data_IF_573864000058
#
_entry.id   IF_573864000058
#
_cell.length_a   1.000
_cell.length_b   1.000
_cell.length_c   1.000
_cell.angle_alpha   90.00
_cell.angle_beta   90.00
_cell.angle_gamma   90.00
#
_symmetry.space_group_name_H-M   'P 1'
#
loop_
_entity.id
_entity.type
_entity.pdbx_description
1 polymer ?
#
# COMPACT_ATOMS: atom_id res chain seq x y z
N UNK A 1 -6.88 19.41 27.47
CA UNK A 1 -5.66 19.41 27.39
C UNK A 1 -5.73 17.58 27.02
N UNK A 2 -4.98 17.27 25.61
CA UNK A 2 -4.93 16.44 24.93
C UNK A 2 -4.00 15.40 26.12
N UNK A 3 -3.27 14.30 26.22
CA UNK A 3 -2.64 13.17 26.72
C UNK A 3 -1.79 13.37 25.31
N UNK A 4 -0.93 13.76 24.92
CA UNK A 4 0.03 13.43 24.23
C UNK A 4 1.00 12.38 23.71
N UNK A 5 0.67 11.15 23.17
CA UNK A 5 2.40 10.13 22.86
C UNK A 5 3.00 10.37 22.65
N UNK A 6 4.11 10.23 23.58
CA UNK A 6 5.81 10.41 23.46
C UNK A 6 6.24 9.45 22.72
N UNK A 7 6.63 9.86 21.29
CA UNK A 7 6.98 8.23 20.98
C UNK A 7 9.18 8.22 21.22
N UNK A 8 9.45 9.45 21.41
CA UNK A 8 11.18 9.69 21.87
C UNK A 8 11.40 10.20 22.40
N UNK A 9 12.56 11.17 22.84
CA UNK A 9 12.48 12.11 23.74
C UNK A 9 11.94 13.07 22.92
N UNK A 10 11.49 14.40 23.37
CA UNK A 10 10.40 15.44 22.73
C UNK A 10 9.77 15.15 21.40
N UNK A 11 9.79 14.31 21.12
CA UNK A 11 8.58 13.74 19.96
C UNK A 11 7.72 13.09 20.08
N UNK A 12 6.63 13.82 19.78
CA UNK A 12 5.26 13.55 20.01
C UNK A 12 4.23 12.86 18.77
N UNK A 13 3.57 12.32 18.99
CA UNK A 13 2.29 11.48 18.19
C UNK A 13 1.62 12.65 17.81
N UNK A 14 1.42 13.18 17.22
CA UNK A 14 -0.51 14.51 17.29
C UNK A 14 -1.54 13.30 16.05
N UNK A 15 -0.68 12.24 15.46
CA UNK A 15 -1.73 12.09 14.65
C UNK A 15 -3.54 12.26 14.71
N UNK A 16 -4.69 11.29 14.10
CA UNK A 16 -5.75 11.00 14.13
C UNK A 16 -6.39 9.94 14.30
N UNK A 17 -7.31 9.05 14.51
CA UNK A 17 -8.13 8.16 13.71
C UNK A 17 -9.43 8.64 12.97
N UNK A 18 -9.52 8.46 11.62
CA UNK A 18 -10.87 8.11 10.97
C UNK A 18 -11.52 7.11 10.80
N UNK A 19 -12.35 6.60 11.45
CA UNK A 19 -13.40 5.31 11.89
C UNK A 19 -14.57 5.29 11.04
N UNK A 20 -14.68 6.57 10.21
CA UNK A 20 -16.11 6.95 9.28
C UNK A 20 -15.84 7.10 7.68
N UNK A 21 -14.86 7.15 7.72
CA UNK A 21 -14.63 7.34 5.68
C UNK A 21 -14.58 5.61 5.47
N UNK A 22 -15.50 5.52 4.65
CA UNK A 22 -15.70 4.35 4.32
C UNK A 22 -15.05 4.08 2.94
N UNK A 23 -13.86 5.03 1.85
CA UNK A 23 -13.00 4.52 1.09
C UNK A 23 -12.01 5.25 1.25
N UNK A 24 -10.79 5.12 0.83
CA UNK A 24 -9.17 5.46 0.57
C UNK A 24 -9.45 6.06 -0.67
N UNK A 25 -8.90 7.19 -1.25
CA UNK A 25 -8.96 7.66 -2.99
C UNK A 25 -10.26 7.65 -3.07
N UNK A 26 -11.85 7.72 -2.82
CA UNK A 26 -12.51 6.86 -3.12
C UNK A 26 -12.97 5.41 -3.93
N UNK A 27 -11.95 5.00 -3.42
CA UNK A 27 -11.94 3.65 -4.09
C UNK A 27 -11.44 2.40 -3.57
N UNK A 28 -10.93 2.98 -2.76
CA UNK A 28 -10.37 1.65 -1.63
C UNK A 28 -11.04 1.25 -0.26
N UNK A 29 -11.76 0.32 0.00
CA UNK A 29 -12.72 -0.13 1.32
C UNK A 29 -11.94 -0.24 2.69
N UNK A 30 -12.49 0.66 3.02
CA UNK A 30 -11.58 1.03 4.52
C UNK A 30 -12.49 0.42 5.68
N UNK A 31 -12.82 -0.94 6.11
CA UNK A 31 -13.57 -1.18 6.95
C UNK A 31 -12.84 -1.36 8.07
N UNK A 32 -11.83 -0.97 8.67
CA UNK A 32 -10.98 -0.65 9.77
C UNK A 32 -10.54 0.78 10.19
N UNK A 33 -11.10 1.36 9.15
CA UNK A 33 -11.11 2.96 8.91
C UNK A 33 -9.44 3.01 8.71
N UNK A 34 -8.54 4.28 8.92
CA UNK A 34 -7.46 4.77 8.30
C UNK A 34 -6.81 5.93 10.02
N UNK A 35 -5.33 5.56 10.29
CA UNK A 35 -5.31 7.00 10.90
C UNK A 35 -4.38 7.88 10.07
N UNK A 36 -4.39 9.16 10.16
CA UNK A 36 -3.57 10.21 9.85
C UNK A 36 -2.54 10.64 10.41
N UNK A 37 -1.43 10.36 10.54
CA UNK A 37 -0.36 10.65 11.04
C UNK A 37 0.51 11.68 10.91
N UNK A 38 0.73 12.37 12.07
CA UNK A 38 1.83 13.39 12.12
C UNK A 38 2.14 13.47 13.11
N UNK A 39 3.86 14.13 13.77
CA UNK A 39 4.53 14.14 14.42
C UNK A 39 5.03 15.13 14.77
N UNK A 40 5.53 15.76 16.51
CA UNK A 40 6.15 16.88 16.67
C UNK A 40 7.39 16.97 17.60
N UNK A 41 8.13 17.32 17.18
CA UNK A 41 9.53 17.81 17.67
C UNK A 41 9.53 19.03 18.88
N UNK A 42 9.24 19.22 19.93
CA UNK A 42 9.71 20.26 20.86
C UNK A 42 10.79 20.33 21.30
N UNK A 43 12.23 21.00 20.80
CA UNK A 43 13.34 20.85 21.19
C UNK A 43 13.91 22.47 21.03
N UNK A 44 15.03 23.10 20.92
CA UNK A 44 15.25 24.52 20.70
C UNK A 44 14.56 25.07 20.10
N UNK A 45 14.11 24.97 18.96
CA UNK A 45 13.27 25.07 18.11
C UNK A 45 11.84 23.40 17.34
N UNK A 46 10.66 24.25 17.27
CA UNK A 46 10.08 23.47 17.23
C UNK A 46 9.39 22.69 15.65
N UNK A 47 9.24 21.84 15.98
CA UNK A 47 8.93 20.99 14.35
C UNK A 47 7.83 20.01 14.03
N UNK A 48 6.98 20.49 13.39
CA UNK A 48 5.91 19.18 12.48
C UNK A 48 6.21 19.00 11.70
N UNK A 49 5.97 17.55 11.41
CA UNK A 49 6.27 16.82 10.25
C UNK A 49 5.10 16.26 9.92
N UNK A 50 4.38 16.56 8.68
CA UNK A 50 3.57 16.34 8.05
C UNK A 50 2.33 16.81 8.71
N UNK A 51 0.73 16.89 7.56
CA UNK A 51 -0.36 17.05 8.85
C UNK A 51 -1.48 16.27 8.68
N UNK A 52 -2.81 15.94 8.52
CA UNK A 52 -4.06 15.42 8.81
C UNK A 52 -4.52 16.07 7.75
N UNK A 53 -5.91 15.04 7.43
CA UNK A 53 -6.65 15.50 6.86
C UNK A 53 -7.39 16.18 7.23
N UNK A 54 -8.16 17.66 6.33
CA UNK A 54 -8.95 18.56 6.47
C UNK A 54 -10.23 18.04 7.29
N UNK A 55 -10.91 17.33 7.45
CA UNK A 55 -11.74 16.89 8.27
C UNK A 55 -11.64 16.62 9.58
N UNK A 56 -10.25 16.68 10.04
CA UNK A 56 -9.84 16.30 11.34
C UNK A 56 -8.80 17.86 11.65
N UNK A 57 -8.82 18.76 10.96
CA UNK A 57 -8.46 20.23 11.49
C UNK A 57 -8.27 20.82 13.03
N UNK A 58 -9.37 20.55 13.01
CA UNK A 58 -10.19 21.61 14.49
C UNK A 58 -9.09 20.42 15.50
N UNK A 59 -9.37 18.83 15.99
CA UNK A 59 -8.69 18.48 16.60
C UNK A 59 -7.25 18.58 16.64
N UNK A 60 -6.73 18.49 15.12
CA UNK A 60 -4.98 18.46 15.38
C UNK A 60 -4.63 19.97 15.73
N UNK A 61 -5.02 20.88 15.17
CA UNK A 61 -4.18 22.20 15.53
C UNK A 61 -4.94 22.51 17.09
N UNK A 62 -5.65 21.83 17.73
CA UNK A 62 -5.88 21.86 19.34
C UNK A 62 -4.77 21.11 20.28
N UNK A 63 -4.62 20.08 19.36
CA UNK A 63 -3.64 18.98 19.83
C UNK A 63 -1.90 19.67 19.44
N UNK A 64 -1.75 20.30 18.73
CA UNK A 64 -0.68 21.17 18.38
C UNK A 64 -0.40 22.30 19.07
N UNK A 65 -1.68 22.95 19.66
CA UNK A 65 -1.78 23.86 20.51
C UNK A 65 -1.26 23.67 22.25
N UNK A 66 -1.89 22.33 22.51
CA UNK A 66 -1.74 21.59 23.66
C UNK A 66 -0.05 21.43 24.05
N UNK A 67 0.84 20.68 22.54
CA UNK A 67 2.13 20.50 22.72
C UNK A 67 2.97 21.53 22.59
N UNK A 68 2.38 22.61 22.42
CA UNK A 68 3.29 23.64 21.83
C UNK A 68 3.27 24.39 23.52
N UNK A 69 2.13 24.54 24.28
CA UNK A 69 2.11 24.92 25.53
C UNK A 69 2.97 26.50 25.04
N UNK A 70 2.18 27.15 23.97
CA UNK A 70 2.42 28.98 24.15
C UNK A 70 3.63 29.05 23.49
N UNK A 71 4.50 28.56 22.98
CA UNK A 71 5.65 28.27 22.58
C UNK A 71 5.28 28.67 20.79
N UNK A 72 6.20 29.13 20.05
CA UNK A 72 6.17 29.51 18.36
C UNK A 72 5.99 28.02 17.69
N UNK A 73 5.28 27.88 16.37
CA UNK A 73 5.86 26.96 15.22
C UNK A 73 6.68 27.46 14.69
N UNK A 74 8.30 26.88 14.44
CA UNK A 74 9.12 27.36 13.94
C UNK A 74 9.14 26.41 12.08
N UNK A 75 8.89 25.29 12.41
CA UNK A 75 9.05 24.69 10.88
C UNK A 75 7.70 23.84 11.01
N UNK A 76 7.05 23.62 9.52
CA UNK A 76 6.38 22.46 9.25
C UNK A 76 7.45 21.78 7.88
N UNK A 77 7.72 20.54 7.87
CA UNK A 77 8.07 19.49 7.22
C UNK A 77 7.06 19.07 6.42
N UNK A 78 7.40 18.70 5.05
CA UNK A 78 6.16 18.71 4.24
C UNK A 78 6.73 17.50 3.47
N UNK A 79 6.81 16.09 4.06
CA UNK A 79 7.36 14.89 3.24
C UNK A 79 6.21 14.44 2.03
N UNK A 80 5.35 14.71 2.10
CA UNK A 80 3.83 14.44 0.86
C UNK A 80 3.29 15.29 0.94
N UNK A 81 2.44 15.76 -0.06
CA UNK A 81 1.46 16.40 -0.67
C UNK A 81 0.35 16.19 -0.85
N UNK A 82 -0.34 14.74 -0.30
CA UNK A 82 -1.75 14.04 -1.04
C UNK A 82 -2.58 14.93 0.38
N UNK A 83 -3.61 15.29 -0.30
CA UNK A 83 -4.46 15.77 0.74
C UNK A 83 -4.79 15.05 1.71
N UNK A 84 -4.74 13.95 2.07
CA UNK A 84 -5.05 13.24 3.77
C UNK A 84 -3.87 13.58 4.46
N UNK A 85 -2.59 14.03 3.86
CA UNK A 85 -1.43 14.72 4.85
C UNK A 85 -1.21 16.17 4.91
N UNK A 86 -1.77 17.15 3.99
CA UNK A 86 -1.63 18.19 3.49
C UNK A 86 -2.74 18.96 3.59
N UNK A 87 -3.73 18.25 3.84
CA UNK A 87 -5.23 19.14 4.31
C UNK A 87 -5.15 20.06 4.81
N UNK A 88 -4.80 19.98 6.03
CA UNK A 88 -4.58 20.86 7.08
C UNK A 88 -3.50 22.11 6.74
N UNK A 89 -2.78 21.75 5.84
CA UNK A 89 -2.00 22.87 5.99
C UNK A 89 -1.93 24.31 5.95
N UNK A 90 -3.15 25.10 5.34
CA UNK A 90 -3.81 26.30 4.83
C UNK A 90 -4.00 26.82 6.54
N UNK A 91 -4.74 25.92 6.90
CA UNK A 91 -5.60 26.42 8.19
C UNK A 91 -4.52 26.31 9.18
N UNK A 92 -3.05 25.27 9.22
CA UNK A 92 -2.16 25.52 10.24
C UNK A 92 -1.27 26.59 9.93
N UNK A 93 -1.29 27.57 8.67
CA UNK A 93 -0.60 28.55 8.56
C UNK A 93 -1.56 29.77 8.52
N UNK A 94 -2.69 29.72 8.70
CA UNK A 94 -3.68 30.70 9.46
C UNK A 94 -3.44 31.27 11.17
N UNK A 95 -2.88 29.74 11.48
CA UNK A 95 -2.97 29.68 13.31
C UNK A 95 -1.43 30.21 14.12
N UNK A 96 -0.27 29.74 12.85
CA UNK A 96 1.18 30.07 12.79
C UNK A 96 1.85 30.52 11.84
N UNK A 97 1.34 32.26 11.77
CA UNK A 97 1.61 32.74 10.06
C UNK A 97 3.38 33.14 10.17
N UNK A 98 3.84 32.92 11.22
CA UNK A 98 5.25 32.86 11.13
C UNK A 98 6.52 31.53 10.44
N UNK A 99 5.48 30.44 10.57
CA UNK A 99 5.53 29.27 10.15
C UNK A 99 6.70 29.17 8.98
N UNK A 100 7.86 28.56 8.97
CA UNK A 100 8.17 28.00 7.90
C UNK A 100 8.38 26.93 6.80
N UNK A 101 7.99 26.65 6.12
CA UNK A 101 7.49 25.45 5.55
C UNK A 101 8.90 24.91 5.07
N UNK A 102 9.48 23.34 4.98
CA UNK A 102 10.08 22.71 4.59
C UNK A 102 9.83 21.94 3.71
N UNK A 103 10.15 21.92 2.48
CA UNK A 103 10.08 20.90 1.31
C UNK A 103 10.84 21.25 0.25
N UNK A 104 10.75 20.58 -1.02
CA UNK A 104 11.88 20.37 -2.09
C UNK A 104 10.57 21.52 -2.84
N UNK A 105 11.34 21.36 -4.20
CA UNK A 105 10.56 22.40 -5.12
C UNK A 105 9.96 22.03 -5.75
N UNK A 106 9.10 20.80 -6.01
CA UNK A 106 8.42 20.03 -6.62
C UNK A 106 6.74 20.45 -5.37
N UNK A 107 7.26 19.75 -3.92
CA UNK A 107 6.21 20.04 -2.58
C UNK A 107 5.38 21.68 -2.69
N UNK A 108 6.35 22.46 -3.51
CA UNK A 108 6.25 24.15 -3.09
C UNK A 108 5.36 24.19 -4.73
N UNK A 109 5.62 23.49 -5.78
CA UNK A 109 4.65 23.56 -6.82
C UNK A 109 3.13 23.14 -6.48
N UNK A 110 2.81 22.09 -5.98
CA UNK A 110 1.66 21.79 -5.50
C UNK A 110 1.21 22.35 -3.85
N UNK A 111 1.58 22.80 -3.38
CA UNK A 111 1.68 24.14 -2.28
C UNK A 111 0.43 24.82 -2.85
N UNK A 112 1.34 25.98 -3.56
CA UNK A 112 0.83 26.98 -4.21
C UNK A 112 -0.59 26.23 -4.95
N UNK A 113 -0.42 25.33 -5.84
CA UNK A 113 -1.80 24.77 -6.44
C UNK A 113 -2.28 24.13 -5.81
N UNK A 114 -2.46 23.51 -4.44
CA UNK A 114 -3.31 23.39 -3.56
C UNK A 114 -4.05 24.51 -2.93
N UNK A 115 -3.11 25.17 -1.67
CA UNK A 115 -3.12 26.30 -0.60
C UNK A 115 -3.02 27.61 -1.18
N UNK A 116 -2.61 28.31 -2.71
CA UNK A 116 -2.01 29.10 -2.36
C UNK A 116 -1.16 29.98 -1.72
N UNK A 117 -0.03 29.19 -1.00
CA UNK A 117 0.83 29.62 -0.27
C UNK A 117 2.58 29.45 -1.30
N UNK A 118 2.94 30.56 -1.27
CA UNK A 118 4.11 30.96 -1.83
C UNK A 118 5.53 31.57 -1.32
N UNK A 119 4.98 31.61 0.10
CA UNK A 119 5.77 32.74 1.08
C UNK A 119 6.26 31.39 2.15
N UNK A 120 7.05 32.07 3.21
CA UNK A 120 7.60 31.35 4.38
C UNK A 120 8.03 29.85 3.92
N UNK A 121 9.11 29.73 2.66
CA UNK A 121 9.15 28.40 2.44
C UNK A 121 10.76 28.03 2.64
N UNK A 122 11.37 26.75 3.10
CA UNK A 122 12.73 26.56 3.26
C UNK A 122 12.80 25.32 2.23
N UNK A 123 13.42 25.75 1.22
CA UNK A 123 13.84 24.75 -0.12
C UNK A 123 15.16 23.94 0.90
N UNK A 124 14.58 22.54 0.81
CA UNK A 124 15.94 21.20 1.19
C UNK A 124 16.03 20.43 -0.57
N UNK A 125 17.26 19.66 -0.20
CA UNK A 125 17.26 19.54 -1.49
C UNK A 125 17.95 17.79 -0.68
N UNK A 126 18.65 16.98 -1.98
CA UNK A 126 18.99 15.72 -1.05
C UNK A 126 20.08 15.82 -0.45
N UNK A 127 19.98 15.32 0.97
CA UNK A 127 21.15 15.31 2.11
C UNK A 127 21.27 16.54 2.61
N UNK A 128 20.64 17.48 2.39
CA UNK A 128 20.47 18.94 3.64
C UNK A 128 20.03 18.69 4.70
N UNK A 129 20.35 18.98 5.86
CA UNK A 129 20.41 19.02 7.02
C UNK A 129 19.58 20.30 7.70
N UNK A 130 18.72 20.13 9.04
CA UNK A 130 18.39 21.53 9.61
C UNK A 130 18.43 20.63 11.17
N UNK A 131 19.32 21.70 11.83
CA UNK A 131 19.36 21.77 13.27
C UNK A 131 18.14 21.93 14.00
N UNK A 132 18.01 21.74 15.44
CA UNK A 132 16.53 22.08 15.80
C UNK A 132 16.87 21.93 17.18
N UNK A 133 18.03 22.07 17.63
CA UNK A 133 18.58 21.76 19.06
C UNK A 133 19.51 20.19 18.70
N UNK A 134 18.88 19.41 20.55
CA UNK A 134 19.27 18.18 19.96
C UNK A 134 18.88 17.75 18.79
N UNK A 135 18.28 17.24 18.33
CA UNK A 135 17.64 16.60 16.66
C UNK A 135 18.39 17.43 16.16
N UNK A 136 18.84 16.05 14.77
CA UNK A 136 19.71 16.72 13.31
C UNK A 136 19.09 15.80 12.71
N UNK A 137 18.19 16.79 11.80
CA UNK A 137 17.05 16.16 10.95
C UNK A 137 17.68 16.42 9.32
N UNK A 138 17.47 15.10 8.40
CA UNK A 138 18.27 15.22 7.07
C UNK A 138 17.28 14.78 6.10
N UNK A 139 17.39 14.95 5.34
CA UNK A 139 16.38 14.74 4.14
C UNK A 139 16.96 14.06 2.82
N UNK A 140 15.89 12.83 2.59
CA UNK A 140 16.25 11.96 1.42
C UNK A 140 14.95 11.85 0.56
N UNK A 141 15.44 12.32 -0.95
CA UNK A 141 14.09 12.42 -2.29
C UNK A 141 14.09 10.91 -2.54
N UNK A 142 12.65 11.05 -2.23
CA UNK A 142 12.20 9.43 -2.59
C UNK A 142 11.15 9.68 -3.42
N UNK A 143 11.72 10.23 -4.40
CA UNK A 143 10.41 10.66 -5.87
C UNK A 143 9.59 8.86 -6.28
N UNK A 144 8.26 9.61 -6.65
CA UNK A 144 7.65 8.07 -7.06
C UNK A 144 7.45 7.21 -5.92
N UNK A 145 7.26 7.35 -4.59
CA UNK A 145 6.67 6.74 -3.43
C UNK A 145 5.63 7.31 -2.41
N UNK A 146 4.89 7.30 -3.02
CA UNK A 146 4.17 7.42 -4.61
C UNK A 146 4.10 8.31 -5.52
N UNK A 147 4.22 9.90 -4.89
CA UNK A 147 4.01 10.70 -5.60
C UNK A 147 5.28 11.67 -6.19
N UNK A 148 5.73 12.07 -7.07
CA UNK A 148 6.72 12.96 -7.59
C UNK A 148 7.75 13.66 -6.48
N UNK A 149 6.74 14.12 -5.67
CA UNK A 149 7.73 15.26 -4.72
C UNK A 149 7.99 14.59 -3.30
N UNK A 150 7.98 13.12 -2.50
CA UNK A 150 8.09 12.42 -1.69
C UNK A 150 9.15 13.00 -1.33
N UNK A 151 9.69 13.24 0.18
CA UNK A 151 10.77 13.03 0.61
C UNK A 151 10.37 12.07 1.98
N UNK A 152 11.50 11.80 2.19
CA UNK A 152 11.59 11.39 4.32
C UNK A 152 11.96 11.78 4.72
N UNK A 153 12.34 12.05 6.26
CA UNK A 153 13.11 12.90 6.86
C UNK A 153 13.74 12.01 7.77
N UNK A 154 15.19 12.06 8.14
CA UNK A 154 15.87 11.05 9.20
C UNK A 154 16.14 11.72 10.29
N UNK A 155 15.88 11.47 11.71
CA UNK A 155 16.29 12.53 13.03
C UNK A 155 17.76 11.24 12.76
N UNK A 156 18.89 11.50 13.05
CA UNK A 156 19.85 11.21 13.16
C UNK A 156 20.12 10.92 14.31
N UNK A 157 19.26 11.71 15.39
CA UNK A 157 19.86 11.76 17.11
C UNK A 157 19.09 10.41 17.94
N UNK A 158 17.72 10.16 17.37
CA UNK A 158 16.64 9.19 17.63
C UNK A 158 16.80 7.92 16.89
N UNK A 159 17.67 8.32 16.14
CA UNK A 159 17.38 7.44 14.98
C UNK A 159 15.75 7.24 14.58
N UNK A 160 15.73 8.18 13.57
CA UNK A 160 13.73 7.61 14.11
C UNK A 160 13.70 7.97 11.97
N UNK A 161 12.92 7.22 11.04
CA UNK A 161 12.68 8.03 10.02
C UNK A 161 11.31 8.11 9.80
N UNK A 162 10.91 9.33 9.91
CA UNK A 162 9.71 10.00 8.87
C UNK A 162 9.22 9.34 7.37
N UNK A 163 9.42 8.62 7.53
CA UNK A 163 8.84 8.24 6.33
C UNK A 163 7.51 8.65 4.74
N UNK A 164 7.08 9.56 4.86
CA UNK A 164 5.64 10.07 4.58
C UNK A 164 4.85 8.48 4.42
N UNK A 165 4.18 8.43 3.68
CA UNK A 165 3.17 6.67 3.40
C UNK A 165 4.37 5.61 3.06
N UNK A 166 5.25 5.52 3.09
CA UNK A 166 6.53 4.51 3.18
C UNK A 166 5.91 3.49 4.55
N UNK A 167 6.14 2.20 4.30
CA UNK A 167 5.27 1.58 5.25
C UNK A 167 4.22 1.53 6.05
N UNK A 168 3.11 2.25 5.79
CA UNK A 168 1.97 3.06 5.93
C UNK A 168 1.32 1.67 5.90
N UNK A 169 -0.03 1.36 6.74
CA UNK A 169 -0.71 0.21 6.46
C UNK A 169 -2.32 1.10 6.67
N UNK A 170 -3.35 0.64 5.94
CA UNK A 170 -5.09 0.65 6.53
C UNK A 170 -4.94 0.84 8.16
N UNK A 171 -6.17 1.17 8.24
CA UNK A 171 -6.37 0.70 9.55
C UNK A 171 -6.22 1.89 10.58
N UNK A 172 -7.00 2.08 11.59
CA UNK A 172 -6.98 2.69 12.59
C UNK A 172 -6.12 2.59 13.79
N UNK A 173 -5.44 3.31 14.50
CA UNK A 173 -5.12 2.83 16.01
C UNK A 173 -5.74 2.46 17.16
N UNK A 174 -6.18 1.18 18.03
CA UNK A 174 -6.75 0.90 18.80
C UNK A 174 -6.49 0.97 19.98
N UNK A 175 -5.98 2.14 20.39
CA UNK A 175 -5.54 2.76 21.58
C UNK A 175 -3.63 2.79 21.99
N UNK A 176 -2.99 1.66 21.15
CA UNK A 176 -1.51 1.98 20.91
C UNK A 176 -1.40 2.64 20.08
N UNK A 177 0.29 3.52 19.95
CA UNK A 177 0.38 4.28 18.92
C UNK A 177 2.02 3.31 18.25
N UNK A 178 2.84 2.99 19.39
CA UNK A 178 3.92 2.34 18.80
C UNK A 178 3.72 0.78 18.65
N UNK A 179 4.01 -0.36 17.48
CA UNK A 179 3.97 -1.78 17.72
C UNK A 179 4.14 -2.66 18.77
N UNK A 180 5.07 -2.13 19.82
CA UNK A 180 4.93 -2.77 20.74
C UNK A 180 3.75 -2.80 21.97
N UNK A 181 2.97 -1.60 21.62
CA UNK A 181 1.60 -1.46 22.27
C UNK A 181 0.52 -2.19 22.48
N UNK A 182 0.79 -3.04 21.01
CA UNK A 182 -0.98 -3.30 20.10
C UNK A 182 -0.86 -4.79 19.64
N UNK A 183 -1.59 -5.36 18.98
CA UNK A 183 -1.35 -6.15 18.52
C UNK A 183 -1.14 -6.00 17.28
N UNK A 184 -0.13 -6.28 16.55
CA UNK A 184 0.07 -5.77 14.65
C UNK A 184 -0.41 -6.79 13.98
N UNK A 185 -1.19 -8.15 13.95
CA UNK A 185 -1.21 -9.02 13.31
C UNK A 185 -2.20 -8.56 11.60
N UNK A 186 -3.20 -7.95 12.36
CA UNK A 186 -4.05 -7.47 11.10
C UNK A 186 -3.10 -6.09 10.08
N UNK A 187 -2.29 -5.37 11.36
CA UNK A 187 -1.58 -4.47 10.28
C UNK A 187 -0.60 -4.90 9.16
N UNK A 188 -0.18 -5.93 9.34
CA UNK A 188 0.54 -6.85 8.27
C UNK A 188 -0.27 -7.10 7.08
N UNK A 189 -1.40 -7.31 6.93
CA UNK A 189 -2.09 -7.90 6.02
C UNK A 189 -2.55 -6.51 5.72
N UNK A 190 -3.02 -5.52 6.43
CA UNK A 190 -3.43 -4.05 5.75
C UNK A 190 -1.77 -3.20 4.73
N UNK A 191 -0.64 -3.50 5.37
CA UNK A 191 0.07 -2.86 4.90
C UNK A 191 0.36 -3.60 3.40
N UNK A 192 0.63 -4.69 3.29
CA UNK A 192 0.35 -5.36 2.48
C UNK A 192 -0.62 -5.04 0.89
N UNK A 193 -1.84 -4.80 1.64
CA UNK A 193 -3.00 -4.18 1.07
C UNK A 193 -2.77 -2.91 0.81
N UNK A 194 -2.05 -1.88 1.42
CA UNK A 194 -1.92 -0.97 1.05
C UNK A 194 -0.72 -0.44 0.55
N UNK A 195 0.16 -1.25 0.48
CA UNK A 195 1.43 -1.24 -0.81
C UNK A 195 0.60 -1.85 -2.20
N UNK A 196 0.14 -2.73 -2.00
CA UNK A 196 -0.84 -3.00 -3.52
C UNK A 196 -1.46 -2.66 -4.21
N UNK A 197 -2.40 -1.24 -3.82
CA UNK A 197 -3.13 -0.58 -4.04
C UNK A 197 -2.79 1.07 -4.25
N UNK A 198 -1.64 1.24 -3.58
CA UNK A 198 -0.91 1.99 -3.60
C UNK A 198 0.29 2.88 -4.19
N UNK A 199 1.37 1.92 -3.79
CA UNK A 199 2.63 1.91 -3.85
C UNK A 199 2.94 0.87 -5.17
N UNK A 200 1.89 0.33 -5.46
CA UNK A 200 2.57 -1.38 -5.89
C UNK A 200 3.18 -0.99 -7.86
N UNK A 201 2.79 -0.14 -8.20
CA UNK A 201 3.23 0.41 -9.25
C UNK A 201 5.26 0.82 -9.36
N UNK A 202 5.21 0.70 -8.58
CA UNK A 202 6.38 2.24 -8.17
C UNK A 202 7.53 1.24 -7.37
N UNK A 203 7.66 -0.24 -7.80
CA UNK A 203 8.85 -0.90 -7.38
C UNK A 203 10.07 -0.79 -7.43
N UNK A 204 10.72 0.19 -8.62
CA UNK A 204 11.82 0.36 -9.01
C UNK A 204 12.18 1.85 -7.69
N UNK A 205 11.08 2.99 -7.75
CA UNK A 205 11.39 3.58 -6.99
C UNK A 205 11.50 3.62 -5.57
N UNK A 206 11.19 2.72 -4.91
CA UNK A 206 11.08 1.74 -3.83
C UNK A 206 12.34 1.46 -3.20
N UNK A 207 12.64 0.57 -4.21
CA UNK A 207 14.18 -0.12 -4.40
C UNK A 207 15.60 0.90 -4.41
N UNK A 208 15.10 1.66 -5.04
CA UNK A 208 15.86 3.24 -5.10
C UNK A 208 16.02 3.54 -3.63
N UNK A 209 14.82 4.08 -2.92
CA UNK A 209 14.69 4.73 -2.19
C UNK A 209 15.34 3.88 -1.01
N UNK A 210 15.14 2.56 -0.61
CA UNK A 210 15.70 1.28 0.15
C UNK A 210 17.23 1.54 0.20
N UNK A 211 17.65 1.08 -1.02
CA UNK A 211 19.09 1.18 -1.23
C UNK A 211 19.78 2.65 -0.84
N UNK A 212 19.16 3.92 -1.22
CA UNK A 212 19.58 4.81 -0.27
C UNK A 212 20.12 5.26 1.48
N UNK A 213 18.41 4.67 2.03
CA UNK A 213 18.41 4.58 3.28
C UNK A 213 19.23 3.33 3.97
N UNK A 214 19.36 2.98 3.41
CA UNK A 214 20.68 0.95 3.98
C UNK A 214 21.64 1.70 4.74
N UNK A 215 21.84 2.62 4.55
CA UNK A 215 23.31 3.39 5.22
C UNK A 215 22.40 3.92 6.53
N UNK A 216 21.41 3.90 6.56
CA UNK A 216 21.00 4.74 7.77
C UNK A 216 20.82 3.88 8.72
N UNK A 217 21.36 3.76 10.59
CA UNK A 217 20.78 3.18 11.47
C UNK A 217 19.40 3.59 12.06
N UNK A 218 18.25 3.05 11.36
CA UNK A 218 16.86 3.18 11.32
C UNK A 218 16.45 2.61 12.46
N UNK A 219 15.85 2.91 13.56
CA UNK A 219 15.47 2.24 14.72
C UNK A 219 13.75 2.13 14.96
N UNK A 220 13.46 3.41 14.30
CA UNK A 220 12.16 3.90 14.68
C UNK A 220 11.33 4.05 13.33
N UNK A 221 10.51 3.60 12.98
CA UNK A 221 9.72 4.29 11.80
C UNK A 221 8.71 5.10 11.70
N UNK A 222 8.36 5.76 11.69
CA UNK A 222 7.35 6.91 11.59
C UNK A 222 6.31 7.09 10.25
N UNK A 223 5.77 6.57 10.11
CA UNK A 223 4.95 6.61 8.82
C UNK A 223 3.62 7.42 8.60
N UNK A 224 3.39 8.21 7.79
CA UNK A 224 1.68 8.55 7.98
C UNK A 224 0.33 8.06 8.29
N UNK A 225 0.34 6.81 7.85
CA UNK A 225 -0.97 6.01 8.35
C UNK A 225 0.08 4.57 8.85
N UNK A 226 -1.07 4.10 9.91
CA UNK A 226 -0.63 2.71 10.81
C UNK A 226 0.24 2.84 11.61
N UNK A 227 0.64 1.87 12.30
CA UNK A 227 1.44 1.88 13.35
C UNK A 227 3.02 2.71 13.47
N UNK A 228 3.71 3.41 14.48
CA UNK A 228 4.84 3.60 14.37
C UNK A 228 5.67 2.15 14.46
N UNK A 229 6.38 2.06 13.78
CA UNK A 229 7.64 0.64 13.96
C UNK A 229 8.37 1.00 14.28
N UNK A 230 8.86 -0.36 15.74
CA UNK A 230 9.97 0.06 16.48
C UNK A 230 10.47 -1.66 16.55
N UNK A 231 9.60 -2.04 16.94
CA UNK A 231 9.90 -3.24 17.36
C UNK A 231 10.34 -4.00 15.95
N UNK A 232 9.22 -4.06 15.14
CA UNK A 232 9.41 -4.52 13.91
C UNK A 232 9.67 -3.42 12.55
N UNK A 233 10.57 -3.05 12.79
CA UNK A 233 10.69 -2.00 11.81
C UNK A 233 11.84 -2.47 10.82
N UNK A 234 12.39 -3.74 10.89
CA UNK A 234 13.14 -4.81 10.24
C UNK A 234 12.19 -5.36 9.29
N UNK A 235 11.21 -5.74 9.71
CA UNK A 235 9.94 -6.60 9.10
C UNK A 235 9.20 -5.79 8.07
N UNK A 236 8.94 -4.26 8.70
CA UNK A 236 8.42 -3.54 7.88
C UNK A 236 9.11 -3.33 6.35
N UNK A 237 10.76 -3.01 6.31
CA UNK A 237 11.57 -2.99 5.63
C UNK A 237 11.38 -4.03 4.86
N UNK A 238 11.63 -5.51 5.41
CA UNK A 238 11.82 -6.61 4.37
C UNK A 238 10.29 -6.56 3.80
N UNK A 239 9.33 -6.68 4.14
CA UNK A 239 7.51 -6.69 3.43
C UNK A 239 7.97 -5.76 2.26
N UNK A 240 8.58 -4.41 2.81
CA UNK A 240 8.89 -3.30 1.39
C UNK A 240 9.22 -3.58 0.25
N UNK A 241 10.80 -4.44 0.80
CA UNK A 241 11.69 -4.51 -0.41
C UNK A 241 10.91 -5.51 -1.02
N UNK A 242 10.70 -6.99 -0.15
CA UNK A 242 9.97 -8.28 -0.94
C UNK A 242 8.75 -7.37 -1.91
N UNK A 243 8.19 -6.70 -1.44
CA UNK A 243 6.81 -6.17 -2.50
C UNK A 243 7.39 -5.70 -3.30
N UNK A 244 8.47 -4.90 -3.52
CA UNK A 244 8.56 -3.45 -4.36
C UNK A 244 9.70 -4.66 -5.67
N UNK A 245 10.21 -5.79 -5.42
CA UNK A 245 10.80 -6.74 -6.41
C UNK A 245 10.03 -7.78 -6.94
N UNK A 246 8.86 -7.48 -6.40
CA UNK A 246 7.46 -8.53 -6.84
C UNK A 246 7.79 -10.00 -6.40
N UNK A 247 8.16 -10.50 -5.35
CA UNK A 247 8.75 -11.53 -5.13
C UNK A 247 7.34 -11.83 -4.22
N UNK A 248 6.72 -13.22 -4.95
CA UNK A 248 5.50 -13.38 -4.59
C UNK A 248 5.98 -15.03 -3.31
N UNK A 249 5.26 -14.87 -2.28
CA UNK A 249 5.37 -16.03 -1.29
C UNK A 249 4.61 -17.39 -2.14
N UNK A 250 5.33 -18.78 -1.25
CA UNK A 250 4.41 -20.06 -1.61
C UNK A 250 2.89 -19.72 -1.83
N UNK A 251 2.26 -19.95 -2.67
CA UNK A 251 0.87 -19.67 -2.73
C UNK A 251 -0.17 -19.55 -4.05
N UNK A 252 -1.33 -19.49 -4.15
CA UNK A 252 -2.32 -19.50 -5.04
C UNK A 252 -3.37 -18.50 -5.02
N UNK A 253 -3.36 -17.39 -6.09
CA UNK A 253 -4.28 -16.80 -5.76
C UNK A 253 -5.49 -17.06 -6.63
N UNK A 254 -6.34 -17.70 -7.03
CA UNK A 254 -7.88 -18.16 -8.07
C UNK A 254 -8.42 -16.73 -8.32
N UNK A 255 -8.64 -16.18 -9.07
CA UNK A 255 -9.50 -15.42 -9.35
C UNK A 255 -10.93 -15.46 -10.71
N UNK A 256 -11.85 -15.18 -10.33
CA UNK A 256 -12.78 -15.58 -11.15
C UNK A 256 -14.25 -15.35 -11.20
N UNK A 257 -14.74 -14.86 -12.31
CA UNK A 257 -15.78 -14.10 -12.27
C UNK A 257 -16.77 -15.42 -12.91
N UNK A 258 -18.00 -15.74 -12.11
CA UNK A 258 -19.30 -16.19 -12.46
C UNK A 258 -20.49 -16.10 -12.83
N UNK A 259 -21.62 -16.61 -13.59
CA UNK A 259 -22.76 -15.82 -13.47
C UNK A 259 -23.71 -17.09 -13.10
N UNK A 260 -23.67 -18.25 -13.53
CA UNK A 260 -24.57 -19.34 -12.92
C UNK A 260 -23.70 -20.42 -12.12
N UNK A 261 -22.49 -20.17 -11.92
CA UNK A 261 -21.86 -21.41 -10.84
C UNK A 261 -20.78 -21.89 -11.76
N UNK A 262 -20.70 -22.26 -13.17
CA UNK A 262 -19.94 -23.00 -14.23
C UNK A 262 -18.56 -22.77 -14.30
N UNK A 263 -18.45 -21.47 -13.96
CA UNK A 263 -16.85 -20.96 -14.13
C UNK A 263 -16.48 -21.16 -12.56
N UNK A 264 -17.08 -20.85 -11.93
CA UNK A 264 -17.06 -21.20 -9.92
C UNK A 264 -16.93 -22.98 -10.23
N UNK A 265 -17.55 -23.80 -10.45
CA UNK A 265 -17.13 -25.25 -10.29
C UNK A 265 -15.85 -25.44 -11.24
N UNK A 266 -15.65 -24.65 -12.00
CA UNK A 266 -13.93 -24.89 -12.26
C UNK A 266 -12.98 -24.14 -11.81
N UNK A 267 -13.13 -23.73 -10.97
CA UNK A 267 -12.10 -22.95 -9.99
C UNK A 267 -12.16 -24.08 -8.94
N UNK A 268 -13.17 -24.39 -8.08
CA UNK A 268 -13.22 -25.16 -7.40
C UNK A 268 -12.60 -26.98 -7.36
N UNK A 269 -12.79 -27.07 -8.69
CA UNK A 269 -11.51 -28.44 -8.73
C UNK A 269 -10.36 -28.04 -9.15
N UNK A 270 -10.01 -26.62 -9.74
CA UNK A 270 -8.28 -26.40 -9.49
C UNK A 270 -8.01 -26.32 -8.20
N UNK A 271 -8.88 -25.31 -7.27
CA UNK A 271 -8.52 -25.32 -5.98
C UNK A 271 -8.18 -26.97 -5.43
N UNK A 272 -8.93 -27.56 -5.44
CA UNK A 272 -9.19 -29.12 -4.84
C UNK A 272 -7.57 -29.34 -5.40
N UNK A 273 -7.47 -29.64 -6.36
CA UNK A 273 -6.29 -30.22 -7.01
C UNK A 273 -5.27 -29.53 -6.52
N UNK A 274 -4.95 -28.08 -6.02
CA UNK A 274 -3.80 -27.52 -5.52
C UNK A 274 -3.41 -28.19 -4.10
N UNK A 275 -4.75 -27.85 -3.36
CA UNK A 275 -4.69 -28.52 -1.54
C UNK A 275 -4.44 -30.19 -2.28
N UNK A 276 -4.86 -30.82 -2.65
CA UNK A 276 -4.41 -32.28 -2.99
C UNK A 276 -3.03 -32.22 -2.90
N UNK A 277 -2.20 -31.69 -4.10
CA UNK A 277 -0.82 -31.67 -3.99
C UNK A 277 -0.33 -30.61 -3.09
N UNK A 278 -0.62 -30.23 -2.00
CA UNK A 278 0.06 -30.18 -0.85
C UNK A 278 0.49 -28.53 -0.36
N UNK A 279 -0.43 -27.66 -1.92
CA UNK A 279 -0.21 -26.02 -1.54
C UNK A 279 -1.49 -25.79 -0.61
N UNK A 280 -0.90 -24.91 0.41
CA UNK A 280 -1.59 -24.87 1.81
C UNK A 280 -2.18 -23.13 1.60
N UNK A 281 -1.76 -22.00 0.99
CA UNK A 281 -1.96 -20.84 0.72
C UNK A 281 -2.86 -20.94 -0.69
N UNK A 282 -3.93 -21.24 -0.60
CA UNK A 282 -4.82 -20.92 -1.60
C UNK A 282 -5.77 -20.04 -1.20
N UNK A 283 -6.02 -18.89 -2.05
CA UNK A 283 -6.95 -17.69 -1.51
C UNK A 283 -7.96 -17.49 -3.30
N UNK A 284 -9.26 -17.61 -3.06
CA UNK A 284 -10.22 -17.89 -3.86
C UNK A 284 -11.05 -16.84 -3.75
N UNK A 285 -11.19 -15.76 -5.25
CA UNK A 285 -12.12 -14.26 -4.87
C UNK A 285 -12.47 -14.54 -6.42
N UNK A 286 -13.81 -14.30 -5.99
CA UNK A 286 -15.37 -14.33 -6.87
C UNK A 286 -15.06 -13.13 -7.02
N UNK A 287 -15.02 -12.33 -8.37
CA UNK A 287 -14.83 -10.85 -8.52
C UNK A 287 -16.41 -10.00 -8.49
N UNK A 288 -17.46 -10.44 -8.28
CA UNK A 288 -18.82 -9.85 -7.99
C UNK A 288 -19.12 -9.79 -6.34
N UNK A 289 -18.32 -10.42 -5.60
CA UNK A 289 -17.92 -10.08 -4.28
C UNK A 289 -16.80 -10.00 -3.93
N UNK A 290 -15.65 -9.80 -4.25
CA UNK A 290 -14.63 -9.67 -3.32
C UNK A 290 -14.17 -7.96 -4.36
N UNK A 291 -14.33 -7.23 -3.36
CA UNK A 291 -13.70 -5.63 -3.40
C UNK A 291 -12.19 -5.96 -4.03
N UNK A 292 -11.97 -5.24 -5.51
CA UNK A 292 -10.40 -5.27 -5.97
C UNK A 292 -9.14 -5.49 -4.87
N UNK A 293 -9.96 -4.25 -4.16
CA UNK A 293 -8.11 -4.08 -2.92
C UNK A 293 -7.68 -5.67 -2.64
N UNK A 294 -8.59 -6.37 -2.33
CA UNK A 294 -8.02 -7.59 -1.39
C UNK A 294 -7.75 -8.39 -2.71
N UNK A 295 -8.42 -8.59 -4.01
CA UNK A 295 -7.55 -9.53 -4.98
C UNK A 295 -6.44 -8.86 -5.08
N UNK A 296 -6.27 -7.53 -5.56
CA UNK A 296 -4.60 -7.04 -5.75
C UNK A 296 -4.11 -7.70 -4.68
N UNK A 297 -4.22 -6.92 -3.40
CA UNK A 297 -3.49 -7.85 -2.31
C UNK A 297 -2.47 -9.17 -2.57
N UNK A 298 -3.69 -10.40 -2.39
CA UNK A 298 -3.26 -11.30 -3.14
C UNK A 298 -2.90 -11.83 -3.64
N UNK A 299 -2.89 -10.92 -5.05
CA UNK A 299 -2.13 -11.15 -6.09
C UNK A 299 -0.63 -10.92 -6.18
N UNK A 300 -0.42 -9.68 -5.37
CA UNK A 300 0.88 -9.18 -5.03
C UNK A 300 1.81 -10.42 -3.53
N UNK A 301 0.98 -10.59 -2.78
CA UNK A 301 1.48 -12.12 -1.77
C UNK A 301 1.92 -13.49 -2.19
N UNK A 302 1.55 -13.91 -3.78
CA UNK A 302 1.61 -14.86 -3.87
C UNK A 302 1.92 -15.18 -5.06
N UNK A 303 2.80 -16.23 -5.41
CA UNK A 303 3.41 -16.38 -6.67
C UNK A 303 2.37 -16.81 -7.88
N UNK A 304 1.90 -17.84 -7.71
CA UNK A 304 1.18 -18.62 -8.52
C UNK A 304 -0.73 -17.55 -8.85
N UNK A 305 -0.88 -17.32 -9.79
CA UNK A 305 -2.05 -16.38 -10.44
C UNK A 305 -2.80 -17.56 -11.46
N UNK A 306 -4.25 -17.72 -11.15
CA UNK A 306 -5.04 -18.46 -11.91
C UNK A 306 -6.32 -17.56 -12.21
N UNK A 307 -6.66 -17.59 -13.48
CA UNK A 307 -7.65 -16.54 -13.73
C UNK A 307 -8.51 -17.33 -14.67
N UNK A 308 -10.28 -17.29 -13.99
CA UNK A 308 -11.08 -17.71 -14.77
C UNK A 308 -12.31 -16.75 -15.15
N UNK A 309 -12.83 -16.77 -16.24
CA UNK A 309 -13.85 -15.91 -16.89
C UNK A 309 -15.09 -16.93 -18.02
N UNK A 310 -15.67 -16.30 -17.70
CA UNK A 310 -17.16 -16.85 -18.71
C UNK A 310 -16.88 -15.64 -19.73
N UNK A 311 -17.14 -16.52 -20.98
CA UNK A 311 -17.46 -15.35 -22.26
C UNK A 311 -18.52 -14.69 -22.09
N UNK A 312 -18.66 -13.38 -21.98
CA UNK A 312 -20.03 -12.35 -21.73
C UNK A 312 -19.54 -11.35 -23.33
N UNK A 313 -20.82 -11.17 -24.08
CA UNK A 313 -20.51 -10.47 -25.26
C UNK A 313 -19.29 -10.40 -26.04
N UNK A 314 -19.12 -11.69 -26.00
CA UNK A 314 -17.80 -12.18 -26.67
C UNK A 314 -16.24 -11.33 -26.51
N UNK A 315 -16.70 -11.22 -25.16
CA UNK A 315 -15.41 -10.84 -24.68
C UNK A 315 -15.03 -11.60 -23.00
N UNK A 316 -14.79 -10.79 -22.38
CA UNK A 316 -14.12 -11.52 -20.37
C UNK A 316 -15.12 -10.94 -19.74
N UNK A 317 -15.79 -11.51 -18.36
CA UNK A 317 -16.29 -10.71 -17.79
C UNK A 317 -16.25 -9.69 -17.23
N UNK A 318 -17.16 -8.61 -17.15
CA UNK A 318 -16.50 -7.01 -16.74
C UNK A 318 -16.32 -6.74 -15.72
N UNK A 319 -16.40 -7.32 -14.44
CA UNK A 319 -15.18 -7.51 -13.50
C UNK A 319 -13.85 -8.28 -13.19
N UNK A 320 -14.15 -8.72 -14.63
CA UNK A 320 -12.43 -9.88 -14.51
C UNK A 320 -11.88 -8.54 -15.63
N UNK A 321 -12.38 -7.84 -16.62
CA UNK A 321 -11.60 -6.88 -17.35
C UNK A 321 -11.04 -5.43 -16.68
N UNK A 322 -11.72 -5.58 -15.76
CA UNK A 322 -11.67 -4.60 -14.59
C UNK A 322 -10.61 -4.85 -13.65
N UNK A 323 -10.45 -5.87 -12.96
CA UNK A 323 -9.11 -6.83 -12.48
C UNK A 323 -8.17 -6.77 -13.03
N UNK A 324 -8.08 -6.79 -14.37
CA UNK A 324 -6.94 -7.43 -15.45
C UNK A 324 -6.18 -5.78 -15.29
N UNK A 325 -7.26 -4.79 -15.99
CA UNK A 325 -6.74 -3.16 -15.83
C UNK A 325 -5.72 -3.18 -14.74
N UNK A 326 -6.09 -2.94 -13.84
CA UNK A 326 -5.90 -2.63 -12.17
C UNK A 326 -4.23 -3.65 -12.45
N UNK A 327 -4.32 -4.44 -12.48
CA UNK A 327 -3.15 -5.30 -12.55
C UNK A 327 -2.11 -5.00 -13.22
N UNK A 328 -2.07 -4.54 -15.19
CA UNK A 328 -1.25 -4.11 -15.56
C UNK A 328 -1.07 -3.14 -15.51
N UNK A 329 -1.95 -2.15 -14.74
CA UNK A 329 -1.67 -0.20 -14.42
C UNK A 329 -0.57 -0.34 -13.14
N UNK A 330 -0.35 -1.58 -12.48
CA UNK A 330 0.42 -2.12 -11.47
C UNK A 330 1.90 -2.61 -12.61
N UNK A 331 1.48 -2.90 -13.02
CA UNK A 331 2.76 -3.22 -13.66
C UNK A 331 3.39 -4.38 -13.02
N UNK A 332 2.42 -5.55 -12.59
CA UNK A 332 2.54 -6.53 -11.53
C UNK A 332 4.02 -7.87 -12.40
N UNK A 333 4.82 -7.96 -11.71
CA UNK A 333 5.58 -9.47 -12.36
C UNK A 333 5.65 -10.19 -11.79
N UNK A 334 6.75 -10.98 -12.37
CA UNK A 334 7.14 -12.91 -11.94
C UNK A 334 6.09 -13.29 -11.39
N UNK A 335 4.34 -13.88 -12.33
CA UNK A 335 4.05 -14.89 -11.86
C UNK A 335 3.95 -15.96 -12.46
N UNK A 336 3.40 -16.66 -12.05
CA UNK A 336 3.20 -18.32 -12.31
C UNK A 336 1.99 -17.82 -12.53
N UNK A 337 1.21 -18.41 -13.81
CA UNK A 337 0.20 -17.98 -14.35
C UNK A 337 -1.17 -19.05 -15.04
N UNK A 338 -1.66 -19.19 -14.52
CA UNK A 338 -3.02 -19.98 -15.18
C UNK A 338 -4.16 -19.52 -15.51
N UNK A 339 -4.94 -19.96 -16.24
CA UNK A 339 -6.35 -19.42 -16.83
C UNK A 339 -7.18 -20.59 -17.53
N UNK A 340 -8.04 -20.47 -16.97
CA UNK A 340 -9.32 -21.54 -17.53
C UNK A 340 -10.81 -20.09 -18.25
N UNK A 341 -11.53 -20.88 -18.16
CA UNK A 341 -12.58 -19.94 -19.17
C UNK A 341 -14.36 -21.02 -19.63
N UNK A 342 -14.94 -20.39 -19.31
CA UNK A 342 -16.52 -21.12 -19.94
C UNK A 342 -17.23 -20.17 -20.98
N UNK A 343 -18.21 -21.27 -21.99
CA UNK A 343 -18.98 -19.97 -22.65
C UNK A 343 -19.98 -21.22 -22.87
N UNK A 344 -21.38 -20.57 -23.80
CA UNK A 344 -22.72 -21.13 -23.89
C UNK A 344 -22.83 -21.90 -25.73
N UNK A 345 -22.16 -20.93 -26.30
CA UNK A 345 -22.49 -20.41 -27.54
C UNK A 345 -21.05 -20.63 -28.44
N UNK A 346 -20.03 -19.56 -28.14
CA UNK A 346 -18.84 -19.08 -28.77
C UNK A 346 -17.90 -18.62 -27.92
N UNK A 347 -16.37 -19.40 -27.72
CA UNK A 347 -15.83 -19.31 -26.32
C UNK A 347 -14.79 -18.09 -26.74
N UNK A 348 -14.26 -16.93 -25.96
CA UNK A 348 -13.43 -15.71 -26.15
C UNK A 348 -12.65 -15.95 -24.98
N UNK A 349 -13.39 -15.80 -23.82
CA UNK A 349 -12.50 -15.91 -22.64
C UNK A 349 -10.72 -16.85 -22.72
N UNK A 350 -10.46 -18.02 -22.96
CA UNK A 350 -9.31 -18.74 -23.16
C UNK A 350 -8.86 -17.85 -23.58
N UNK A 351 -9.19 -16.97 -25.20
CA UNK A 351 -8.51 -16.59 -26.57
C UNK A 351 -7.67 -15.12 -25.32
N UNK A 352 -8.12 -14.01 -24.89
CA UNK A 352 -8.57 -12.67 -24.56
C UNK A 352 -7.54 -13.10 -22.84
N UNK A 353 -7.15 -13.98 -22.13
CA UNK A 353 -6.76 -14.47 -21.25
C UNK A 353 -5.26 -14.64 -21.54
N UNK A 354 -4.90 -15.39 -22.82
CA UNK A 354 -4.00 -15.98 -23.09
C UNK A 354 -3.53 -14.76 -23.88
N UNK A 355 -3.72 -13.80 -24.49
CA UNK A 355 -3.67 -12.73 -24.90
C UNK A 355 -3.05 -11.67 -23.49
N UNK A 356 -3.61 -11.77 -22.35
CA UNK A 356 -3.51 -11.11 -21.58
C UNK A 356 -1.84 -11.38 -20.71
N UNK A 357 -1.67 -12.75 -20.44
CA UNK A 357 -0.56 -13.47 -19.74
C UNK A 357 0.63 -12.96 -20.77
N UNK A 358 0.70 -12.98 -22.67
CA UNK A 358 1.75 -12.61 -23.20
C UNK A 358 2.24 -11.39 -23.08
N UNK A 359 1.11 -9.80 -22.37
CA UNK A 359 1.12 -8.90 -22.43
C UNK A 359 1.72 -8.84 -21.46
N UNK A 360 1.57 -9.44 -20.26
CA UNK A 360 2.37 -9.13 -18.77
C UNK A 360 3.94 -10.17 -18.98
N UNK A 361 4.14 -11.21 -20.12
CA UNK A 361 5.50 -11.11 -19.98
C UNK A 361 5.40 -12.59 -19.18
N UNK A 362 3.96 -13.06 -18.42
CA UNK A 362 4.22 -13.95 -17.63
C UNK A 362 4.41 -15.42 -17.94
N UNK A 363 4.91 -16.27 -17.04
CA UNK A 363 5.03 -17.68 -17.10
C UNK A 363 3.91 -18.62 -17.42
N UNK A 364 3.48 -18.98 -18.34
CA UNK A 364 2.09 -19.88 -18.32
C UNK A 364 2.28 -21.02 -17.82
N UNK A 365 1.31 -21.70 -17.01
CA UNK A 365 1.63 -22.60 -15.98
C UNK A 365 0.50 -24.04 -16.43
N UNK A 366 0.99 -25.22 -17.25
CA UNK A 366 -0.04 -25.87 -17.33
C UNK A 366 -0.97 -25.48 -18.65
N UNK A 367 -1.79 -26.36 -18.66
CA UNK A 367 -2.74 -26.06 -20.33
C UNK A 367 -3.89 -25.50 -19.87
N UNK A 368 -4.58 -24.49 -20.66
CA UNK A 368 -5.92 -23.69 -20.13
C UNK A 368 -6.52 -24.64 -20.30
N UNK A 369 -8.26 -24.33 -19.78
CA UNK A 369 -8.90 -25.25 -19.94
C UNK A 369 -10.12 -24.55 -20.76
N UNK A 370 -10.75 -24.89 -21.39
CA UNK A 370 -12.06 -24.24 -22.02
C UNK A 370 -13.11 -25.22 -21.64
N UNK A 371 -14.32 -24.76 -21.27
CA UNK A 371 -15.64 -25.37 -20.81
C UNK A 371 -16.52 -24.91 -21.79
N UNK A 372 -17.38 -26.20 -22.48
CA UNK A 372 -19.20 -25.31 -23.07
C UNK A 372 -19.87 -25.95 -21.78
N UNK A 373 -20.74 -24.56 -21.54
CA UNK A 373 -21.83 -24.97 -20.58
C UNK A 373 -21.41 -25.69 -19.23
N UNK A 374 -22.37 -26.45 -18.82
CA UNK A 374 -22.15 -27.12 -17.52
C UNK A 374 -20.30 -27.95 -17.47
N UNK A 375 -19.52 -27.88 -16.24
CA UNK A 375 -18.64 -28.32 -15.99
C UNK A 375 -18.87 -30.54 -16.73
N UNK A 376 -18.31 -31.02 -17.27
CA UNK A 376 -17.60 -32.48 -17.47
C UNK A 376 -16.48 -32.85 -16.68
N UNK A 377 -17.00 -34.36 -16.53
CA UNK A 377 -16.04 -35.53 -16.51
C UNK A 377 -14.27 -35.17 -16.97
N UNK A 378 -14.65 -34.92 -18.13
CA UNK A 378 -13.27 -35.12 -19.35
C UNK A 378 -12.25 -33.48 -18.47
N UNK A 379 -13.19 -32.34 -18.51
CA UNK A 379 -12.81 -30.88 -18.06
C UNK A 379 -12.55 -30.76 -16.62
N UNK A 380 -13.03 -31.63 -15.79
CA UNK A 380 -13.06 -31.92 -14.77
C UNK A 380 -11.60 -32.30 -14.63
N UNK A 381 -11.26 -33.75 -15.24
CA UNK A 381 -9.44 -33.88 -14.98
C UNK A 381 -8.97 -32.70 -15.45
N UNK A 382 -9.08 -32.29 -16.86
CA UNK A 382 -7.84 -31.15 -17.26
C UNK A 382 -8.00 -29.74 -15.69
N UNK A 383 -9.31 -29.55 -15.48
CA UNK A 383 -9.16 -28.75 -14.28
C UNK A 383 -8.19 -29.35 -13.19
N UNK A 384 -8.18 -30.22 -12.73
CA UNK A 384 -7.25 -30.88 -11.76
C UNK A 384 -6.14 -30.82 -12.39
N UNK A 385 -5.45 -31.12 -13.42
CA UNK A 385 -4.28 -31.13 -14.02
C UNK A 385 -3.63 -29.51 -14.12
N UNK A 386 -4.15 -28.62 -14.31
CA UNK A 386 -3.99 -27.63 -14.19
C UNK A 386 -3.65 -27.00 -12.95
N UNK A 387 -4.03 -27.41 -12.01
CA UNK A 387 -3.96 -27.41 -10.38
C UNK A 387 -2.11 -28.19 -9.92
N UNK A 388 -2.58 -29.40 -10.32
CA UNK A 388 -1.30 -30.03 -10.63
C UNK A 388 -0.07 -29.78 -10.75
N UNK A 389 -0.23 -29.35 -12.31
CA UNK A 389 1.39 -28.33 -12.51
C UNK A 389 1.38 -27.18 -12.44
N UNK A 390 0.51 -26.05 -11.81
CA UNK A 390 1.10 -25.17 -10.73
C UNK A 390 1.31 -25.29 -9.32
N UNK A 391 1.38 -26.81 -8.54
CA UNK A 391 1.25 -26.80 -7.60
C UNK A 391 3.06 -27.44 -7.48
N UNK A 392 3.17 -28.44 -8.48
CA UNK A 392 4.50 -28.81 -8.97
C UNK A 392 5.38 -27.55 -9.49
N UNK A 393 5.03 -26.69 -10.40
CA UNK A 393 5.53 -25.76 -10.38
C UNK A 393 6.42 -24.07 -9.43
N UNK A 394 5.61 -24.14 -8.65
CA UNK A 394 5.45 -23.65 -7.39
C UNK A 394 6.73 -24.67 -6.03
N UNK A 395 6.83 -25.92 -6.21
CA UNK A 395 7.82 -26.53 -5.72
C UNK A 395 9.31 -26.12 -6.26
N UNK A 396 9.27 -26.27 -7.43
CA UNK A 396 10.40 -26.42 -8.25
C UNK A 396 10.82 -24.79 -8.47
N UNK A 397 10.56 -24.16 -8.08
CA UNK A 397 10.86 -22.90 -7.81
C UNK A 397 11.27 -21.73 -6.31
N UNK A 398 10.88 -23.16 -5.24
CA UNK A 398 11.61 -23.13 -4.31
C UNK A 398 13.46 -23.75 -3.91
#
# INVERSE_FOLDING_TARGET
MYKLKEIADKVYYLGVNDRQKALFENMWPLPYGVSYNSYLIVDEKTVLVDTVDVCYSDIFLKKIADALDGRPLDFLIVNHMEPDHAGSIRLLRQQYPDVQIVGNKQTFGMLNGYHGISTGLYEVKEGDTLSVGRHQLSFYMAPMVHWPEVMVTYDSTDKILFSADAFGTYGTLDGGVIDSEMNVEHYWEEMLRYYSNIVGKYGNPVQRALQKLSALDIRTICSTHGPVWREYAAKAIDIYDRMSRYEGEEGVTIVYGSMYGNTEQMAEAIAASLAANGVKNIVMHNVSKSPASYVLKDIFKYKGLIIGSPTYSNRLFPEIESILDKIETREVKHRLYGYFGSFTWAGAAVKNLAAFGEKMKWEVVGVPVEQKQALKADKYEECWALGEEMAKKLKTEN
#
